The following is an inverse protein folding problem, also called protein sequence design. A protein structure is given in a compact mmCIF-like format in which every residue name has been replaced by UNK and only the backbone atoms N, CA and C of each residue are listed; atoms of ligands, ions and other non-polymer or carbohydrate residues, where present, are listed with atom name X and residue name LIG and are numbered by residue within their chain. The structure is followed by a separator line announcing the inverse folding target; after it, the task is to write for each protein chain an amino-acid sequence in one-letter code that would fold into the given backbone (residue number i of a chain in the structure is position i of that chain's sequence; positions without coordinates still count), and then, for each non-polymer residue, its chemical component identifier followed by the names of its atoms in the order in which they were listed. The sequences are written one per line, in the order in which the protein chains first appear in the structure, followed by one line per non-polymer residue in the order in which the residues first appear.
data_IF_559237822764
#
_entry.id   IF_559237822764
#
_cell.length_a   1.000
_cell.length_b   1.000
_cell.length_c   1.000
_cell.angle_alpha   90.00
_cell.angle_beta   90.00
_cell.angle_gamma   90.00
#
_symmetry.space_group_name_H-M   'P 1'
#
loop_
_entity.id
_entity.type
_entity.pdbx_description
1 polymer ?
#
# COMPACT_ATOMS: atom_id res chain seq x y z
N UNK A 1 -4.94 9.32 -11.30
CA UNK A 1 -4.57 8.02 -12.03
C UNK A 1 -5.80 7.45 -12.11
N UNK A 2 -6.38 7.99 -13.28
CA UNK A 2 -7.69 7.44 -13.84
C UNK A 2 -6.62 6.08 -14.83
N UNK A 3 -6.89 4.69 -14.75
CA UNK A 3 -6.48 3.58 -15.09
C UNK A 3 -7.52 2.61 -15.52
N UNK A 4 -8.21 3.21 -16.75
CA UNK A 4 -9.04 1.45 -17.44
C UNK A 4 -8.98 0.82 -18.24
N UNK A 5 -7.38 0.39 -18.58
CA UNK A 5 -6.72 -0.35 -19.16
C UNK A 5 -5.47 -0.25 -18.04
N UNK A 6 -4.92 -1.43 -18.22
CA UNK A 6 -3.24 -1.72 -17.83
C UNK A 6 -2.23 -0.79 -18.18
N UNK A 7 -1.52 -0.07 -17.08
CA UNK A 7 -0.73 1.17 -16.83
C UNK A 7 0.79 0.63 -15.94
N UNK A 8 1.72 0.59 -16.87
CA UNK A 8 2.86 0.40 -16.12
C UNK A 8 3.64 1.97 -15.96
N UNK A 9 3.85 2.47 -14.89
CA UNK A 9 4.76 3.48 -14.41
C UNK A 9 6.44 2.98 -14.20
N UNK A 10 7.37 3.55 -14.81
CA UNK A 10 8.80 3.18 -14.22
C UNK A 10 9.86 4.07 -14.34
N UNK A 11 9.35 5.53 -14.12
CA UNK A 11 9.94 6.32 -13.72
C UNK A 11 9.46 6.88 -12.30
N UNK A 12 10.61 7.64 -12.28
CA UNK A 12 10.14 8.85 -10.85
C UNK A 12 9.18 9.61 -10.37
N UNK A 13 8.07 8.99 -9.45
CA UNK A 13 7.18 10.07 -8.84
C UNK A 13 7.67 10.83 -7.87
N UNK A 14 7.94 11.77 -7.65
CA UNK A 14 8.30 12.62 -6.54
C UNK A 14 7.18 14.23 -6.28
N UNK A 15 7.59 14.93 -4.95
CA UNK A 15 6.51 16.02 -4.49
C UNK A 15 5.28 15.61 -3.37
N UNK A 16 4.64 16.92 -2.96
CA UNK A 16 4.11 16.51 -2.08
C UNK A 16 2.23 16.14 -2.08
N UNK A 17 1.98 15.98 -3.76
CA UNK A 17 0.67 15.74 -4.03
C UNK A 17 0.32 14.22 -3.54
N UNK A 18 -1.17 14.03 -3.82
CA UNK A 18 -1.31 12.89 -3.30
C UNK A 18 -1.62 12.09 -4.36
N UNK A 19 -1.66 10.78 -4.69
CA UNK A 19 -1.39 9.55 -5.79
C UNK A 19 -3.15 8.92 -5.19
N UNK A 20 -4.10 9.50 -6.17
CA UNK A 20 -5.05 8.69 -6.50
C UNK A 20 -5.49 7.94 -7.42
N UNK A 21 -5.95 6.35 -7.16
CA UNK A 21 -5.67 5.39 -8.67
C UNK A 21 -7.48 5.46 -8.42
N UNK A 22 -7.83 5.09 -9.60
CA UNK A 22 -9.30 5.17 -10.07
C UNK A 22 -9.28 4.21 -11.39
N UNK A 23 -10.51 3.85 -11.61
CA UNK A 23 -10.63 2.49 -12.62
C UNK A 23 -10.52 1.47 -12.50
N UNK A 24 -10.72 0.26 -13.54
CA UNK A 24 -10.89 -0.94 -13.26
C UNK A 24 -9.78 -1.82 -13.37
N UNK A 25 -8.55 -0.77 -14.71
CA UNK A 25 -7.26 -1.24 -14.96
C UNK A 25 -5.99 -1.97 -13.36
N UNK A 26 -4.98 -1.86 -14.43
CA UNK A 26 -4.25 -2.41 -13.35
C UNK A 26 -2.78 -0.98 -13.40
N UNK A 27 -2.53 -0.33 -12.27
CA UNK A 27 -1.63 0.26 -12.23
C UNK A 27 -0.50 0.10 -11.76
N UNK A 28 0.63 -0.25 -12.15
CA UNK A 28 1.73 -1.06 -11.97
C UNK A 28 2.40 0.73 -11.64
N UNK A 29 3.61 0.26 -10.44
CA UNK A 29 3.88 1.38 -10.26
C UNK A 29 5.89 0.55 -9.68
N UNK A 30 6.94 0.80 -10.55
CA UNK A 30 8.14 0.32 -10.36
C UNK A 30 9.21 0.66 -10.28
N UNK A 31 9.28 2.28 -10.31
CA UNK A 31 10.10 3.48 -10.36
C UNK A 31 10.43 3.46 -9.02
N UNK A 32 11.87 3.94 -8.40
CA UNK A 32 12.15 4.54 -7.25
C UNK A 32 11.25 5.25 -6.96
N UNK A 33 10.18 5.61 -6.30
CA UNK A 33 9.17 6.70 -6.12
C UNK A 33 9.52 7.20 -4.94
N UNK A 34 9.56 9.02 -4.49
CA UNK A 34 9.82 10.17 -3.54
C UNK A 34 8.97 10.67 -3.22
N UNK A 35 7.81 10.40 -3.62
CA UNK A 35 6.61 11.44 -3.41
C UNK A 35 6.01 11.11 -2.19
N UNK A 36 5.88 12.23 -1.01
CA UNK A 36 5.41 12.01 -0.07
C UNK A 36 4.10 12.18 0.43
N UNK A 37 3.11 12.48 -0.64
CA UNK A 37 1.78 12.33 -0.19
C UNK A 37 1.06 11.65 0.11
N UNK A 38 0.10 11.24 0.06
CA UNK A 38 -0.81 9.79 0.08
C UNK A 38 -1.19 9.46 -1.08
N UNK A 39 -1.11 7.67 -0.51
CA UNK A 39 -1.57 7.26 -1.79
C UNK A 39 -3.14 6.40 -1.58
N UNK A 40 -3.98 7.14 -2.49
CA UNK A 40 -5.50 6.38 -2.22
C UNK A 40 -5.92 5.15 -3.44
N UNK A 41 -6.55 4.48 -2.92
CA UNK A 41 -7.04 3.17 -3.99
C UNK A 41 -8.43 3.00 -3.80
N UNK A 42 -9.04 3.85 -5.21
CA UNK A 42 -10.13 3.68 -5.05
C UNK A 42 -11.31 2.84 -6.38
N UNK A 43 -10.05 2.27 -6.65
CA UNK A 43 -10.51 0.68 -7.93
C UNK A 43 -9.83 0.37 -8.71
N UNK A 44 -10.05 -0.60 -9.33
CA UNK A 44 -9.03 -1.79 -10.10
C UNK A 44 -7.88 -2.21 -8.91
N UNK A 45 -6.31 -2.37 -9.36
CA UNK A 45 -5.38 -2.89 -8.57
C UNK A 45 -4.03 -1.15 -8.63
N UNK A 46 -3.45 -1.11 -7.56
CA UNK A 46 -2.26 -0.55 -7.61
C UNK A 46 -1.19 -1.71 -7.40
N UNK A 47 -0.64 -2.05 -8.14
CA UNK A 47 0.87 -2.59 -8.10
C UNK A 47 1.98 -2.04 -7.66
N UNK A 48 2.47 -2.38 -6.60
CA UNK A 48 4.05 -2.04 -6.18
C UNK A 48 5.04 -2.87 -6.52
N UNK A 49 5.99 -2.59 -6.98
CA UNK A 49 7.17 -3.58 -8.09
C UNK A 49 8.81 -3.23 -7.36
N UNK A 50 8.97 -3.65 -6.74
CA UNK A 50 10.43 -3.19 -5.67
C UNK A 50 10.45 -2.04 -4.79
N UNK A 51 10.92 -2.20 -3.68
CA UNK A 51 11.16 -1.94 -2.90
C UNK A 51 11.06 0.01 -1.96
N UNK A 52 10.88 0.68 -2.78
CA UNK A 52 10.39 1.98 -3.32
C UNK A 52 9.64 2.26 -4.02
N UNK A 53 8.32 1.39 -4.90
CA UNK A 53 7.39 1.53 -5.34
C UNK A 53 6.21 2.47 -5.38
N UNK A 54 6.33 2.60 -3.62
CA UNK A 54 5.08 3.97 -2.89
C UNK A 54 6.43 4.35 -1.85
N UNK A 55 6.18 5.99 -1.99
CA UNK A 55 7.27 6.61 -0.98
C UNK A 55 7.44 5.97 0.62
N UNK A 56 7.98 5.71 0.84
CA UNK A 56 8.03 5.08 2.09
C UNK A 56 7.51 5.62 3.40
N UNK A 57 7.13 6.89 3.24
CA UNK A 57 6.39 7.94 4.05
C UNK A 57 5.18 8.30 4.02
N UNK A 58 4.42 7.58 2.43
CA UNK A 58 2.82 7.60 2.41
C UNK A 58 2.60 6.86 2.77
N UNK A 59 1.45 7.51 3.28
CA UNK A 59 -0.15 6.81 3.55
C UNK A 59 -0.90 6.33 2.60
N UNK A 60 -1.14 4.63 2.70
CA UNK A 60 -2.06 3.64 2.00
C UNK A 60 -3.28 3.55 2.14
N UNK A 61 -4.14 4.11 1.20
CA UNK A 61 -5.47 4.62 2.26
C UNK A 61 -6.15 3.53 0.74
N UNK A 62 -6.52 1.86 1.31
CA UNK A 62 -7.36 1.21 0.41
C UNK A 62 -8.69 1.28 0.76
N UNK A 63 -9.17 1.48 -0.40
CA UNK A 63 -11.04 1.86 0.03
C UNK A 63 -11.59 0.54 -0.72
N UNK A 64 -11.26 0.39 -1.89
CA UNK A 64 -12.49 -0.47 -2.78
C UNK A 64 -11.43 -1.04 -3.35
N UNK A 65 -10.39 -0.80 -4.28
CA UNK A 65 -9.38 -1.47 -4.89
C UNK A 65 -8.79 -2.92 -4.28
N UNK A 66 -7.52 -2.79 -5.06
CA UNK A 66 -6.62 -3.84 -5.06
C UNK A 66 -5.14 -3.03 -4.33
N UNK A 67 -4.84 -3.24 -3.02
CA UNK A 67 -3.13 -3.11 -3.36
C UNK A 67 -2.32 -4.03 -3.41
N UNK A 68 -1.72 -4.49 -4.56
CA UNK A 68 -0.71 -5.80 -4.77
C UNK A 68 0.76 -5.24 -4.28
N UNK A 69 1.26 -6.02 -3.55
CA UNK A 69 2.85 -5.98 -3.43
C UNK A 69 3.31 -7.40 -3.95
N UNK A 70 4.01 -6.91 -4.71
CA UNK A 70 5.09 -7.96 -5.79
C UNK A 70 6.26 -8.20 -4.97
N UNK A 71 6.87 -7.20 -4.41
CA UNK A 71 8.02 -7.54 -3.69
C UNK A 71 8.21 -6.87 -2.50
N UNK A 72 9.33 -6.66 -1.72
CA UNK A 72 9.21 -6.50 -0.62
C UNK A 72 8.41 -4.91 -0.44
N UNK A 73 7.84 -3.92 0.02
CA UNK A 73 7.77 -2.84 -0.13
C UNK A 73 7.57 -1.69 1.00
N UNK A 74 7.88 -1.03 1.86
CA UNK A 74 7.95 0.02 3.05
C UNK A 74 6.88 1.03 2.53
N UNK A 75 5.96 1.43 3.64
CA UNK A 75 5.00 2.73 3.29
C UNK A 75 5.08 3.14 4.75
N UNK A 76 4.17 4.60 5.16
CA UNK A 76 4.00 5.05 5.59
C UNK A 76 3.10 4.62 6.89
N UNK A 77 1.91 4.30 6.41
CA UNK A 77 0.82 3.55 7.14
C UNK A 77 -0.18 2.36 6.31
N UNK A 78 -0.81 1.85 6.65
CA UNK A 78 -1.75 1.07 5.75
C UNK A 78 -3.48 1.60 6.89
N UNK A 79 -4.58 2.63 5.69
CA UNK A 79 -5.39 2.35 5.97
C UNK A 79 -6.73 1.92 5.30
N UNK A 80 -8.34 1.82 5.34
CA UNK A 80 -9.37 1.69 4.56
C UNK A 80 -10.50 0.83 4.92
N UNK A 81 -11.17 0.65 4.31
CA UNK A 81 -12.83 0.37 4.61
C UNK A 81 -13.23 -1.17 4.14
N UNK A 82 -12.76 -1.10 3.50
CA UNK A 82 -12.95 -2.51 2.27
C UNK A 82 -12.09 -2.59 1.13
N UNK A 83 -10.91 -1.69 1.03
CA UNK A 83 -9.63 -2.62 -0.07
C UNK A 83 -9.29 -4.12 0.45
N UNK A 84 -8.84 -4.60 -0.79
CA UNK A 84 -7.88 -5.58 -0.24
C UNK A 84 -6.53 -5.35 -0.65
N UNK A 85 -5.79 -6.00 0.46
CA UNK A 85 -4.27 -5.82 0.30
C UNK A 85 -3.51 -7.06 -0.05
N UNK A 86 -3.28 -7.51 -1.11
CA UNK A 86 -2.67 -9.12 -1.47
C UNK A 86 -1.06 -8.99 -1.53
N UNK A 87 -0.58 -9.65 -0.73
CA UNK A 87 1.12 -9.85 -0.71
C UNK A 87 1.65 -11.10 -1.11
N UNK A 88 2.68 -10.67 -2.00
CA UNK A 88 3.21 -11.71 -2.65
C UNK A 88 4.78 -11.41 -1.82
N UNK A 89 5.58 -10.41 -1.81
CA UNK A 89 6.05 -9.40 -1.00
C UNK A 89 5.86 -9.16 0.51
N UNK A 90 6.75 -8.86 1.26
CA UNK A 90 6.24 -8.39 2.52
C UNK A 90 6.49 -6.93 2.64
N UNK A 91 4.98 -6.85 3.36
CA UNK A 91 4.64 -5.26 3.52
C UNK A 91 5.21 -4.53 4.74
N UNK A 92 6.01 -3.73 4.91
CA UNK A 92 6.81 -2.85 6.07
C UNK A 92 5.62 -1.68 5.88
N UNK A 93 5.07 -1.64 7.66
CA UNK A 93 4.53 0.05 7.76
C UNK A 93 5.39 0.76 8.70
N UNK A 94 5.84 1.99 8.32
CA UNK A 94 7.17 2.47 8.90
C UNK A 94 6.94 3.56 9.21
N UNK A 95 6.05 4.49 9.96
CA UNK A 95 6.08 5.58 10.76
C UNK A 95 6.01 5.98 12.18
N UNK A 96 6.45 6.83 12.77
CA UNK A 96 6.89 7.05 14.07
C UNK A 96 5.94 8.23 14.72
N UNK A 97 5.09 8.65 14.00
CA UNK A 97 3.75 9.51 14.62
C UNK A 97 3.15 8.60 15.71
N UNK A 98 3.28 8.78 17.07
CA UNK A 98 3.22 7.66 18.20
C UNK A 98 1.79 8.06 18.66
N UNK A 99 0.98 8.99 17.88
CA UNK A 99 -0.29 9.27 18.39
C UNK A 99 -1.58 8.90 17.59
N UNK A 100 -0.85 8.35 16.04
CA UNK A 100 -1.33 7.83 14.81
C UNK A 100 -1.77 6.70 15.28
N UNK A 101 -3.58 6.16 14.94
CA UNK A 101 -3.86 5.26 14.53
C UNK A 101 -4.42 4.41 13.34
N UNK A 102 -4.22 3.62 12.69
CA UNK A 102 -4.40 3.55 11.51
C UNK A 102 -5.16 2.39 11.17
N UNK A 103 -6.28 2.32 11.05
CA UNK A 103 -7.27 1.53 10.76
C UNK A 103 -7.95 0.57 9.01
N UNK A 104 -7.51 -0.19 9.37
CA UNK A 104 -7.82 -1.30 7.84
C UNK A 104 -8.80 -2.51 8.12
N UNK A 105 -10.31 -1.83 7.55
CA UNK A 105 -11.27 -2.92 7.64
C UNK A 105 -11.26 -3.82 6.48
N UNK A 106 -10.66 -3.44 5.59
CA UNK A 106 -9.87 -4.98 4.33
C UNK A 106 -9.28 -6.07 4.90
N UNK A 107 -9.71 -6.75 3.73
CA UNK A 107 -9.00 -8.13 3.67
C UNK A 107 -7.14 -8.19 2.98
N UNK A 108 -6.59 -9.14 3.92
CA UNK A 108 -4.89 -9.33 3.68
C UNK A 108 -5.15 -10.28 3.29
N UNK A 109 -4.68 -10.60 2.20
CA UNK A 109 -4.34 -11.90 1.65
C UNK A 109 -2.85 -11.94 1.08
N UNK A 110 -2.34 -13.70 0.76
CA UNK A 110 -1.29 -13.79 -0.10
C UNK A 110 -0.04 -14.51 0.67
N UNK A 111 0.86 -14.55 0.01
CA UNK A 111 2.26 -15.69 0.62
C UNK A 111 3.34 -14.44 1.34
N UNK A 112 3.19 -13.00 1.11
CA UNK A 112 4.09 -12.66 2.06
C UNK A 112 3.91 -12.12 3.30
N UNK A 113 4.61 -11.55 4.36
CA UNK A 113 4.31 -11.29 5.14
C UNK A 113 3.89 -9.60 5.48
N UNK A 114 3.72 -9.62 7.32
CA UNK A 114 3.56 -8.07 7.33
C UNK A 114 4.62 -7.51 8.33
N UNK A 115 5.17 -6.54 8.32
CA UNK A 115 5.85 -5.60 9.12
C UNK A 115 5.29 -4.81 9.58
N UNK A 116 5.01 -4.57 10.77
CA UNK A 116 4.86 -3.00 11.88
C UNK A 116 6.02 -2.21 12.23
N UNK A 117 6.51 -1.56 12.05
CA UNK A 117 7.72 -0.64 12.40
C UNK A 117 7.31 0.22 12.94
N UNK A 118 7.68 1.45 13.99
CA UNK A 118 7.38 2.51 14.61
C UNK A 118 6.11 2.31 15.62
N UNK A 119 6.30 3.85 16.17
CA UNK A 119 5.61 4.43 16.96
C UNK A 119 4.14 4.23 17.26
N UNK A 120 3.63 4.09 16.19
CA UNK A 120 1.80 3.98 15.38
C UNK A 120 1.29 2.96 15.81
N UNK A 121 -0.28 3.16 16.22
CA UNK A 121 -0.42 2.08 16.11
C UNK A 121 -1.51 1.34 14.79
N UNK A 122 -1.29 0.51 14.23
CA UNK A 122 -2.04 -0.30 13.12
C UNK A 122 -3.22 -1.25 13.52
N UNK A 123 -4.19 -1.24 13.10
CA UNK A 123 -5.36 -2.11 13.28
C UNK A 123 -5.71 -2.29 12.44
N UNK A 124 -5.45 -3.62 12.01
CA UNK A 124 -5.97 -4.82 11.08
C UNK A 124 -7.07 -5.26 11.68
N UNK A 125 -8.63 -5.01 11.29
CA UNK A 125 -9.82 -5.15 11.47
C UNK A 125 -10.69 -6.11 10.68
N UNK A 126 -10.09 -6.43 9.31
CA UNK A 126 -10.57 -7.22 8.43
C UNK A 126 -10.36 -8.75 8.42
N UNK A 127 -10.75 -9.57 7.36
CA UNK A 127 -9.95 -10.73 7.49
C UNK A 127 -8.80 -10.94 7.15
N UNK A 128 -7.84 -11.22 7.84
CA UNK A 128 -6.28 -11.71 7.35
C UNK A 128 -6.40 -12.92 7.06
N UNK A 129 -5.95 -13.23 5.76
CA UNK A 129 -5.70 -14.77 5.67
C UNK A 129 -4.17 -15.26 4.94
N UNK A 130 -2.94 -13.80 4.93
CA UNK A 130 -2.08 -13.99 4.19
C UNK A 130 -1.38 -14.85 5.39
N UNK A 131 -0.37 -15.38 4.58
CA UNK A 131 0.97 -16.77 4.98
C UNK A 131 1.84 -16.79 5.82
N UNK A 132 2.88 -15.23 5.13
CA UNK A 132 3.77 -14.64 5.61
C UNK A 132 4.17 -14.45 7.45
N UNK A 133 4.79 -14.34 7.91
CA UNK A 133 5.28 -13.55 8.80
C UNK A 133 4.79 -12.69 9.12
N UNK A 134 3.82 -11.79 10.68
CA UNK A 134 3.91 -11.32 11.11
C UNK A 134 5.00 -10.69 12.20
N UNK A 135 5.68 -9.04 11.86
CA UNK A 135 6.66 -8.65 13.03
C UNK A 135 6.50 -7.40 13.22
N UNK A 136 6.32 -6.91 14.53
CA UNK A 136 5.81 -6.20 15.39
C UNK A 136 7.04 -5.41 15.63
#
# INVERSE_FOLDING_TARGET
VQADADLGLTGVISGSGLLTKTGAGTLTLSGNNSYTGGTRILGGTLEAEGGNAIGDQSAVIAQAGVFRVLDDETIGTLSGDAGTVELVGDLTTSTNFANTTALFYGGITGTGGFVKNGAYRQVLAGNNSYQGATQI
#
